data_IF_543047614431
#
_entry.id   IF_543047614431
#
_cell.length_a   1.000
_cell.length_b   1.000
_cell.length_c   1.000
_cell.angle_alpha   90.00
_cell.angle_beta   90.00
_cell.angle_gamma   90.00
#
_symmetry.space_group_name_H-M   'P 1'
#
loop_
_entity.id
_entity.type
_entity.pdbx_description
1 polymer ?
#
# COMPACT_ATOMS: atom_id res chain seq x y z
N UNK A 1 13.19 -24.76 -0.99
CA UNK A 1 12.65 -23.18 -0.03
C UNK A 1 11.21 -23.45 -0.28
N UNK A 2 11.04 -22.95 1.17
CA UNK A 2 9.54 -23.67 1.41
C UNK A 2 9.15 -21.98 0.95
N UNK A 3 7.90 -22.20 0.29
CA UNK A 3 6.82 -21.09 -0.20
C UNK A 3 7.01 -20.41 0.55
N UNK A 4 6.85 -18.42 0.38
CA UNK A 4 6.13 -17.89 1.70
C UNK A 4 4.77 -17.88 1.70
N UNK A 5 5.09 -18.04 2.99
CA UNK A 5 3.37 -17.79 3.78
C UNK A 5 2.90 -16.45 4.00
N UNK A 6 4.14 -15.72 4.39
CA UNK A 6 3.76 -14.40 4.55
C UNK A 6 3.59 -13.27 3.74
N UNK A 7 2.57 -12.85 3.37
CA UNK A 7 2.51 -11.75 2.57
C UNK A 7 2.52 -10.47 3.12
N UNK A 8 3.79 -9.93 2.44
CA UNK A 8 3.81 -7.96 3.73
C UNK A 8 3.12 -6.98 2.89
N UNK A 9 2.45 -6.51 3.56
CA UNK A 9 1.74 -5.12 2.52
C UNK A 9 2.28 -4.32 3.40
N UNK A 10 3.27 -4.40 4.40
CA UNK A 10 4.37 -2.70 4.71
C UNK A 10 5.94 -3.98 4.58
N UNK A 11 6.39 -3.81 3.37
CA UNK A 11 7.51 -4.35 2.91
C UNK A 11 8.59 -4.14 3.83
N UNK A 12 9.59 -5.37 4.55
CA UNK A 12 10.63 -5.65 5.01
C UNK A 12 11.51 -4.43 4.64
N UNK A 13 12.20 -4.32 3.02
CA UNK A 13 12.64 -3.00 2.81
C UNK A 13 13.03 -1.62 3.09
N UNK A 14 11.21 -1.39 2.79
CA UNK A 14 10.85 0.10 3.27
C UNK A 14 10.77 0.10 5.06
N UNK A 15 10.75 -0.52 5.71
CA UNK A 15 10.28 -0.59 7.41
C UNK A 15 11.69 -0.77 7.58
N UNK A 16 12.98 -0.97 7.16
CA UNK A 16 14.43 -1.13 7.91
C UNK A 16 14.84 0.34 7.87
N UNK A 17 13.85 1.47 7.46
CA UNK A 17 14.33 3.14 7.51
C UNK A 17 13.73 3.27 8.91
N UNK A 18 13.41 2.51 9.43
CA UNK A 18 13.06 2.94 11.37
C UNK A 18 13.68 2.14 11.94
N UNK A 19 14.38 1.27 11.12
CA UNK A 19 14.91 0.43 12.34
C UNK A 19 16.38 0.97 13.39
N UNK A 20 16.57 0.80 14.29
CA UNK A 20 17.35 0.90 15.26
C UNK A 20 18.79 0.42 14.89
N UNK A 21 19.85 1.10 14.68
CA UNK A 21 20.86 0.20 14.12
C UNK A 21 21.92 -0.62 15.18
N UNK A 22 21.35 -1.03 15.99
CA UNK A 22 21.93 -1.57 16.97
C UNK A 22 21.10 -2.94 16.94
N UNK A 23 19.97 -2.65 17.60
CA UNK A 23 19.10 -3.77 17.54
C UNK A 23 18.53 -4.65 16.20
N UNK A 24 18.33 -3.22 15.09
CA UNK A 24 17.68 -3.88 13.70
C UNK A 24 16.14 -4.03 13.71
N UNK A 25 15.49 -3.64 15.33
CA UNK A 25 14.02 -3.26 15.54
C UNK A 25 13.69 -1.86 15.05
N UNK A 26 12.31 -2.02 14.63
CA UNK A 26 11.70 -0.85 14.94
C UNK A 26 10.52 -0.59 15.89
N UNK A 27 9.53 0.20 16.18
CA UNK A 27 8.75 0.39 17.53
C UNK A 27 7.22 -0.03 15.73
N UNK A 28 6.46 -0.79 15.92
CA UNK A 28 5.00 -1.09 15.92
C UNK A 28 4.67 -0.59 16.90
N UNK A 29 3.46 0.48 16.71
CA UNK A 29 2.27 0.85 17.30
C UNK A 29 0.80 0.26 16.80
N UNK A 30 -0.19 -0.96 17.36
CA UNK A 30 -1.04 -1.44 17.05
C UNK A 30 -1.88 -1.64 17.77
N UNK A 31 -3.51 -1.29 17.48
CA UNK A 31 -4.35 -1.47 18.74
C UNK A 31 -4.57 -2.74 18.77
N UNK A 32 -4.30 -4.17 19.25
CA UNK A 32 -4.59 -5.62 19.19
C UNK A 32 -6.19 -5.71 19.79
N UNK A 33 -6.49 -4.35 21.03
CA UNK A 33 -7.64 -5.13 21.83
C UNK A 33 -8.42 -3.13 21.68
N UNK A 34 -8.78 -3.09 23.22
CA UNK A 34 -9.20 -2.08 23.47
C UNK A 34 -7.77 -0.55 23.42
N UNK A 35 -6.67 -0.82 23.64
CA UNK A 35 -5.76 0.15 23.70
C UNK A 35 -4.58 -0.02 22.66
N UNK A 36 -3.78 1.25 22.06
CA UNK A 36 -2.72 1.06 21.49
C UNK A 36 -1.53 0.55 22.41
N UNK A 37 -0.41 -0.11 21.88
CA UNK A 37 0.35 -0.59 22.29
C UNK A 37 1.53 -0.11 21.05
N UNK A 38 2.94 -0.16 21.72
CA UNK A 38 4.08 0.13 21.15
C UNK A 38 4.78 -1.09 21.92
N UNK A 39 4.87 -1.85 20.26
CA UNK A 39 6.14 -3.29 20.57
C UNK A 39 7.47 -2.81 19.87
N UNK A 40 8.75 -3.30 20.30
CA UNK A 40 10.11 -3.63 19.46
C UNK A 40 9.36 -4.14 18.79
N UNK A 41 9.80 -4.66 17.25
CA UNK A 41 9.64 -5.84 16.11
C UNK A 41 10.57 -5.78 15.27
N UNK A 42 11.16 -6.96 14.74
CA UNK A 42 11.97 -7.49 13.71
C UNK A 42 10.75 -6.65 12.27
N UNK A 43 11.01 -6.18 11.23
CA UNK A 43 10.49 -5.78 10.17
C UNK A 43 9.92 -6.90 9.67
N UNK A 44 10.30 -7.77 9.54
CA UNK A 44 9.89 -9.28 9.16
C UNK A 44 8.87 -10.05 9.81
N UNK A 45 8.71 -9.03 11.09
CA UNK A 45 7.57 -10.11 12.29
C UNK A 45 6.28 -8.80 12.42
N UNK A 46 6.45 -7.95 11.46
CA UNK A 46 5.13 -7.03 11.15
C UNK A 46 4.74 -6.76 10.00
N UNK A 47 3.76 -6.55 9.25
CA UNK A 47 3.36 -5.95 8.26
C UNK A 47 2.82 -6.63 7.33
N UNK A 48 2.52 -7.91 7.58
CA UNK A 48 1.89 -9.15 7.28
C UNK A 48 0.46 -9.44 7.24
N UNK A 49 0.18 -9.92 6.18
CA UNK A 49 -1.17 -11.28 6.43
C UNK A 49 -0.40 -12.51 5.48
N UNK A 50 -0.99 -13.82 6.48
CA UNK A 50 -0.64 -15.03 5.67
C UNK A 50 -1.56 -15.42 4.64
N UNK A 51 -1.09 -15.54 3.40
CA UNK A 51 -1.88 -16.14 2.32
C UNK A 51 -2.35 -15.67 1.76
N UNK A 52 -2.10 -13.93 1.74
CA UNK A 52 -3.04 -13.10 1.53
C UNK A 52 -3.27 -13.11 -0.01
N UNK A 53 -2.66 -13.44 -1.13
CA UNK A 53 -2.54 -13.52 -2.29
C UNK A 53 -2.10 -15.17 -2.51
N UNK A 54 -2.51 -16.46 -1.92
CA UNK A 54 -2.27 -17.69 -2.15
C UNK A 54 -3.74 -18.13 -3.40
N UNK A 55 -3.23 -18.40 -4.39
CA UNK A 55 -3.93 -18.91 -5.50
C UNK A 55 -4.73 -20.06 -5.59
N UNK A 56 -5.88 -20.31 -5.12
CA UNK A 56 -6.45 -21.88 -3.97
C UNK A 56 -6.68 -22.48 -5.79
N UNK A 57 -6.86 -22.43 -6.48
CA UNK A 57 -7.20 -23.08 -8.07
C UNK A 57 -5.66 -23.32 -8.60
N UNK A 58 -4.53 -22.67 -8.40
CA UNK A 58 -3.44 -23.41 -8.58
C UNK A 58 -2.70 -24.57 -8.03
N UNK A 59 -1.73 -25.37 -8.85
CA UNK A 59 -0.54 -26.22 -8.03
C UNK A 59 -0.18 -25.29 -7.37
N UNK A 60 -0.01 -26.42 -5.92
CA UNK A 60 0.89 -25.87 -4.70
C UNK A 60 2.13 -25.08 -4.94
N UNK A 61 2.78 -25.79 -6.31
CA UNK A 61 4.28 -25.13 -6.38
C UNK A 61 4.13 -23.34 -7.09
N UNK A 62 2.73 -23.09 -7.62
CA UNK A 62 1.90 -21.59 -8.32
C UNK A 62 0.99 -20.99 -7.12
N UNK A 63 0.93 -21.38 -6.18
CA UNK A 63 -0.13 -21.05 -5.41
C UNK A 63 0.61 -19.49 -4.53
N UNK A 64 1.35 -19.55 -4.32
CA UNK A 64 2.53 -18.11 -4.56
C UNK A 64 2.81 -17.26 -5.10
N UNK A 65 2.11 -17.40 -6.45
CA UNK A 65 2.94 -17.01 -7.90
C UNK A 65 3.00 -15.20 -7.75
N UNK A 66 1.69 -14.62 -6.91
CA UNK A 66 1.99 -13.38 -6.81
C UNK A 66 2.54 -12.85 -5.92
N UNK A 67 2.79 -13.21 -4.63
CA UNK A 67 4.10 -13.13 -3.58
C UNK A 67 5.28 -13.16 -4.76
N UNK A 68 5.56 -14.29 -5.26
CA UNK A 68 7.15 -14.36 -5.72
C UNK A 68 6.96 -14.58 -6.54
N UNK A 69 6.10 -14.33 -7.93
CA UNK A 69 6.46 -13.53 -9.22
C UNK A 69 6.62 -12.62 -9.72
N UNK A 70 5.55 -11.49 -8.68
CA UNK A 70 5.26 -10.32 -8.85
C UNK A 70 5.78 -8.84 -7.88
N UNK A 71 4.57 -9.50 -6.57
CA UNK A 71 5.39 -8.42 -5.78
C UNK A 71 6.93 -8.65 -5.30
N UNK A 72 7.34 -9.29 -4.70
CA UNK A 72 8.95 -9.20 -4.43
C UNK A 72 9.62 -8.70 -5.86
N UNK A 73 10.06 -9.44 -6.82
CA UNK A 73 10.69 -9.31 -7.99
C UNK A 73 9.95 -7.68 -8.55
N UNK A 74 9.15 -7.56 -8.82
CA UNK A 74 8.93 -6.60 -10.03
C UNK A 74 8.43 -5.39 -9.03
N UNK A 75 8.27 -5.50 -7.88
CA UNK A 75 7.50 -4.56 -6.78
C UNK A 75 8.73 -3.86 -5.94
N UNK A 76 9.19 -5.07 -4.98
CA UNK A 76 9.93 -4.32 -4.02
C UNK A 76 11.21 -4.46 -4.17
N UNK A 77 11.52 -5.06 -4.85
CA UNK A 77 13.18 -5.38 -5.56
C UNK A 77 13.42 -4.00 -5.87
N UNK A 78 12.64 -3.88 -7.30
CA UNK A 78 13.75 -2.63 -8.08
C UNK A 78 12.90 -1.35 -6.74
N UNK A 79 12.07 -1.51 -6.28
CA UNK A 79 11.73 -0.12 -5.25
C UNK A 79 12.52 0.37 -4.20
N UNK A 80 13.03 -1.04 -3.98
CA UNK A 80 14.35 -0.76 -2.86
C UNK A 80 15.43 -0.11 -3.90
N UNK A 81 15.57 -0.56 -4.91
CA UNK A 81 17.04 0.24 -5.71
C UNK A 81 16.25 1.74 -5.75
N UNK A 82 15.27 2.00 -5.86
CA UNK A 82 14.62 3.71 -6.45
C UNK A 82 14.77 4.04 -4.75
N UNK A 83 14.59 3.73 -4.04
CA UNK A 83 14.65 4.32 -2.22
C UNK A 83 15.97 4.30 -2.21
N UNK A 84 17.11 3.80 -2.73
CA UNK A 84 18.13 3.90 -2.07
C UNK A 84 18.80 5.05 -2.94
N UNK A 85 18.18 5.25 -4.15
CA UNK A 85 18.95 6.98 -5.09
C UNK A 85 17.91 8.19 -4.44
N UNK A 86 16.67 7.57 -4.04
CA UNK A 86 15.91 8.95 -3.02
C UNK A 86 16.15 9.41 -1.60
N UNK A 87 17.01 8.60 -1.33
CA UNK A 87 17.75 9.00 0.15
C UNK A 87 19.51 9.20 -0.51
N UNK A 88 19.59 9.34 -1.49
CA UNK A 88 21.26 9.69 -2.21
C UNK A 88 21.03 11.36 -2.16
N UNK A 89 22.08 12.09 -2.85
CA UNK A 89 22.28 13.39 -3.22
C UNK A 89 22.04 13.66 -4.32
N UNK A 90 22.85 12.47 -5.30
CA UNK A 90 21.90 13.19 -6.82
C UNK A 90 21.14 12.28 -6.72
N UNK A 91 20.09 13.39 -7.39
CA UNK A 91 18.77 12.94 -8.10
C UNK A 91 19.14 12.19 -9.28
N UNK A 92 19.56 12.74 -9.93
CA UNK A 92 20.34 12.64 -11.60
C UNK A 92 20.14 11.21 -11.88
N UNK A 93 20.93 10.39 -10.67
CA UNK A 93 20.70 8.94 -10.67
C UNK A 93 19.53 8.13 -10.65
N UNK A 94 18.03 9.29 -10.66
CA UNK A 94 16.85 8.53 -10.36
C UNK A 94 16.21 8.36 -12.35
N UNK A 95 16.92 7.29 -12.58
CA UNK A 95 16.16 6.86 -14.03
C UNK A 95 14.60 6.68 -14.11
N UNK A 96 14.30 6.77 -15.20
CA UNK A 96 12.98 7.00 -15.65
C UNK A 96 12.14 5.13 -15.34
N UNK A 97 13.64 4.21 -15.38
CA UNK A 97 13.18 2.95 -14.77
C UNK A 97 12.78 2.66 -13.49
N UNK A 98 13.70 3.91 -12.40
CA UNK A 98 13.57 3.56 -11.05
C UNK A 98 12.42 4.66 -10.34
N UNK A 99 11.86 5.40 -11.37
CA UNK A 99 11.02 5.84 -11.55
C UNK A 99 9.51 5.67 -11.26
N UNK A 100 9.30 4.53 -12.57
CA UNK A 100 8.34 3.50 -12.73
C UNK A 100 8.73 2.61 -11.54
N UNK A 101 9.46 2.00 -10.59
CA UNK A 101 9.79 0.97 -9.61
C UNK A 101 9.09 2.06 -8.55
N UNK A 102 9.71 3.31 -8.20
CA UNK A 102 8.90 3.91 -7.07
C UNK A 102 7.39 4.19 -7.09
N UNK A 103 6.91 4.46 -8.56
CA UNK A 103 5.51 4.58 -8.65
C UNK A 103 4.98 3.60 -8.57
N UNK A 104 5.21 2.59 -9.04
CA UNK A 104 4.73 1.36 -8.70
C UNK A 104 4.92 0.74 -7.23
N UNK A 105 5.30 1.18 -5.95
CA UNK A 105 5.64 0.59 -5.25
C UNK A 105 4.36 1.58 -4.34
N UNK A 106 4.57 2.59 -4.94
CA UNK A 106 3.13 3.91 -4.18
C UNK A 106 1.73 2.85 -4.17
N UNK A 107 1.54 2.91 -5.38
CA UNK A 107 0.52 2.54 -6.03
C UNK A 107 0.20 1.16 -5.26
N UNK A 108 1.11 0.51 -5.33
CA UNK A 108 1.07 -1.30 -3.95
C UNK A 108 1.18 -0.91 -2.98
N UNK A 109 1.60 -0.13 -2.58
CA UNK A 109 1.43 0.31 -1.05
C UNK A 109 -0.36 0.99 -0.41
N UNK A 110 -0.65 1.26 -1.38
CA UNK A 110 -2.39 1.48 -1.06
C UNK A 110 -3.17 0.28 -1.17
N UNK A 111 -2.73 -0.62 -2.38
CA UNK A 111 -3.44 -1.79 -2.97
C UNK A 111 -3.48 -3.39 -2.53
N UNK A 112 -2.30 -3.59 -1.65
CA UNK A 112 -1.60 -4.45 -0.89
C UNK A 112 -1.77 -4.89 0.25
N UNK A 113 -2.78 -4.04 0.59
CA UNK A 113 -3.37 -4.05 2.33
C UNK A 113 -4.70 -5.06 2.64
N UNK A 114 -4.46 -5.70 3.11
CA UNK A 114 -5.59 -6.86 3.65
C UNK A 114 -7.28 -6.32 3.26
N UNK A 115 -7.48 -5.18 3.74
CA UNK A 115 -8.93 -4.16 3.31
C UNK A 115 -9.13 -3.85 2.27
N UNK A 116 -7.98 -3.30 1.67
CA UNK A 116 -7.87 -3.04 0.09
C UNK A 116 -8.00 -4.12 -1.60
N UNK A 117 -7.20 -5.81 -0.59
CA UNK A 117 -7.49 -6.47 -1.15
C UNK A 117 -9.02 -7.11 -1.28
N UNK A 118 -9.51 -6.85 -0.18
CA UNK A 118 -10.91 -7.71 0.10
C UNK A 118 -11.83 -6.83 -0.42
N UNK A 119 -11.94 -4.99 -0.16
CA UNK A 119 -12.39 -4.03 -1.00
C UNK A 119 -12.63 -4.46 -2.83
N UNK A 120 -11.71 -4.43 -3.39
CA UNK A 120 -11.22 -4.93 -5.37
C UNK A 120 -11.72 -5.96 -5.12
N UNK A 121 -11.86 -7.23 -4.06
CA UNK A 121 -12.66 -8.45 -4.21
C UNK A 121 -13.90 -8.10 -4.59
N UNK A 122 -14.52 -7.37 -3.41
CA UNK A 122 -16.19 -7.46 -3.70
C UNK A 122 -16.77 -6.37 -4.68
N UNK A 123 -15.78 -5.85 -5.54
CA UNK A 123 -16.25 -4.75 -6.61
C UNK A 123 -15.70 -5.73 -7.46
N UNK A 124 -14.92 -6.47 -7.15
CA UNK A 124 -14.98 -7.20 -8.46
C UNK A 124 -15.84 -8.45 -8.69
N UNK A 125 -16.23 -8.98 -7.61
CA UNK A 125 -17.59 -9.82 -7.73
C UNK A 125 -18.75 -9.54 -8.08
N UNK A 126 -19.39 -8.56 -7.78
CA UNK A 126 -20.15 -7.04 -7.80
C UNK A 126 -20.59 -7.13 -9.25
N UNK A 127 -19.25 -6.74 -9.58
CA UNK A 127 -18.99 -6.55 -11.11
C UNK A 127 -19.39 -7.69 -11.89
N UNK A 128 -18.55 -9.09 -12.02
CA UNK A 128 -18.95 -10.05 -12.22
C UNK A 128 -20.63 -10.73 -12.14
N UNK A 129 -21.32 -10.49 -10.88
CA UNK A 129 -22.32 -11.12 -11.28
C UNK A 129 -23.61 -10.30 -11.70
N UNK A 130 -23.34 -9.05 -11.77
CA UNK A 130 -23.72 -7.83 -12.80
C UNK A 130 -23.75 -8.63 -14.22
N UNK A 131 -22.67 -8.74 -15.02
CA UNK A 131 -22.20 -9.04 -15.76
C UNK A 131 -23.08 -10.94 -16.26
N UNK A 132 -22.86 -11.33 -15.12
CA UNK A 132 -23.58 -12.81 -15.70
C UNK A 132 -24.57 -13.44 -15.33
N UNK A 133 -25.29 -12.20 -14.85
CA UNK A 133 -26.68 -12.03 -14.89
C UNK A 133 -27.59 -12.07 -16.07
N UNK A 134 -27.05 -11.20 -17.11
CA UNK A 134 -27.34 -10.91 -18.06
C UNK A 134 -26.76 -12.05 -19.27
N UNK A 135 -26.43 -12.98 -18.83
CA UNK A 135 -25.87 -14.30 -19.98
C UNK A 135 -26.30 -15.18 -19.91
N UNK A 136 -27.41 -14.87 -20.93
CA UNK A 136 -28.81 -15.94 -21.34
C UNK A 136 -27.98 -17.09 -22.31
N UNK A 137 -27.00 -17.81 -22.14
CA UNK A 137 -25.84 -18.82 -22.28
C UNK A 137 -26.06 -19.73 -21.31
N UNK A 138 -26.28 -19.19 -20.29
CA UNK A 138 -26.29 -20.12 -19.24
C UNK A 138 -27.61 -21.49 -19.15
N UNK A 139 -28.55 -20.87 -19.39
CA UNK A 139 -30.07 -21.53 -19.64
C UNK A 139 -29.75 -23.16 -20.74
N UNK A 140 -29.29 -22.86 -21.88
CA UNK A 140 -28.66 -23.60 -22.53
C UNK A 140 -27.63 -24.88 -22.09
N UNK A 141 -27.68 -24.42 -21.22
CA UNK A 141 -26.38 -25.92 -20.46
C UNK A 141 -26.60 -26.14 -18.90
N UNK A 142 -27.96 -25.49 -18.23
CA UNK A 142 -27.82 -25.49 -17.23
C UNK A 142 -28.59 -27.00 -16.81
N UNK A 143 -28.22 -27.63 -15.76
CA UNK A 143 -29.16 -28.67 -15.66
C UNK A 143 -29.84 -28.71 -14.16
N UNK A 144 -30.98 -29.76 -13.74
CA UNK A 144 -31.98 -29.78 -12.91
C UNK A 144 -31.11 -29.80 -11.72
N UNK A 145 -31.68 -28.91 -10.65
CA UNK A 145 -30.49 -28.42 -9.56
C UNK A 145 -29.46 -27.80 -9.63
N UNK A 146 -28.68 -27.30 -10.66
CA UNK A 146 -28.63 -26.05 -10.82
C UNK A 146 -28.70 -24.71 -10.28
N UNK A 147 -28.18 -23.59 -9.39
CA UNK A 147 -28.41 -22.96 -9.46
C UNK A 147 -29.13 -22.23 -10.19
N UNK A 148 -30.04 -20.49 -9.91
CA UNK A 148 -30.47 -19.68 -10.88
C UNK A 148 -29.66 -18.80 -11.89
N UNK A 149 -28.42 -18.60 -11.74
CA UNK A 149 -27.36 -18.08 -11.98
C UNK A 149 -26.14 -18.32 -12.32
N UNK A 150 -25.67 -18.48 -13.02
CA UNK A 150 -24.08 -18.96 -13.46
C UNK A 150 -23.28 -18.35 -12.52
N UNK A 151 -23.34 -16.99 -12.07
CA UNK A 151 -22.42 -16.64 -10.74
C UNK A 151 -22.38 -17.72 -10.13
N UNK A 152 -23.77 -17.76 -9.77
CA UNK A 152 -24.32 -18.63 -8.05
C UNK A 152 -23.36 -20.05 -8.50
N UNK A 153 -23.82 -20.85 -9.49
CA UNK A 153 -23.06 -22.09 -10.02
C UNK A 153 -21.68 -21.74 -9.94
N UNK A 154 -21.26 -20.69 -10.19
CA UNK A 154 -19.31 -20.58 -10.28
C UNK A 154 -18.91 -20.39 -8.61
N UNK A 155 -20.04 -19.67 -8.04
CA UNK A 155 -19.70 -20.03 -6.15
C UNK A 155 -19.89 -21.16 -5.81
N UNK A 156 -20.75 -21.68 -6.00
CA UNK A 156 -20.76 -22.93 -6.14
C UNK A 156 -20.04 -23.66 -5.86
N UNK A 157 -19.70 -24.16 -7.45
CA UNK A 157 -18.71 -25.39 -7.92
C UNK A 157 -17.27 -24.75 -8.03
N UNK A 158 -17.05 -23.17 -8.43
CA UNK A 158 -15.72 -23.22 -8.68
C UNK A 158 -15.33 -21.58 -7.65
N UNK A 159 -15.66 -21.74 -6.39
CA UNK A 159 -15.63 -20.47 -5.62
C UNK A 159 -14.02 -20.10 -5.67
N UNK A 160 -12.74 -21.11 -5.83
CA UNK A 160 -11.22 -19.96 -5.90
C UNK A 160 -11.30 -19.89 -7.96
N UNK A 161 -12.64 -19.53 -8.21
CA UNK A 161 -12.04 -19.39 -9.35
C UNK A 161 -12.14 -17.50 -9.63
N UNK A 162 -13.39 -17.08 -8.71
CA UNK A 162 -13.65 -15.90 -8.55
C UNK A 162 -13.04 -15.50 -7.50
N UNK A 163 -12.27 -16.38 -6.48
CA UNK A 163 -11.65 -15.50 -5.20
C UNK A 163 -10.08 -15.09 -6.06
N UNK A 164 -9.56 -16.26 -6.88
CA UNK A 164 -8.24 -15.81 -7.78
C UNK A 164 -8.17 -14.77 -8.72
N UNK A 165 -9.19 -14.76 -9.39
CA UNK A 165 -9.65 -13.95 -10.46
C UNK A 165 -9.48 -12.06 -9.42
N UNK A 166 -9.99 -12.30 -8.40
CA UNK A 166 -10.15 -11.20 -7.51
C UNK A 166 -8.65 -10.44 -7.46
N UNK A 167 -8.22 -11.47 -6.80
CA UNK A 167 -6.68 -11.21 -6.34
C UNK A 167 -5.70 -10.81 -7.33
N UNK A 168 -5.91 -11.13 -8.56
CA UNK A 168 -5.09 -10.89 -9.99
C UNK A 168 -5.25 -9.39 -10.43
N UNK A 169 -7.32 -8.88 -9.84
CA UNK A 169 -7.50 -7.59 -10.18
C UNK A 169 -6.47 -6.73 -9.45
N UNK A 170 -5.81 -7.17 -8.27
CA UNK A 170 -4.92 -6.06 -7.52
C UNK A 170 -3.58 -6.24 -8.22
N UNK A 171 -2.93 -7.09 -8.70
CA UNK A 171 -2.11 -7.34 -9.69
C UNK A 171 -2.16 -6.11 -11.13
N UNK A 172 -3.57 -6.28 -11.73
CA UNK A 172 -3.71 -5.01 -12.89
C UNK A 172 -4.27 -3.83 -12.23
N UNK A 173 -4.64 -3.76 -11.31
CA UNK A 173 -4.66 -2.21 -10.69
C UNK A 173 -3.65 -1.71 -10.27
N UNK A 174 -2.75 -2.30 -9.72
CA UNK A 174 -0.43 -2.27 -9.20
C UNK A 174 0.20 -1.54 -10.37
N UNK A 175 -0.23 -1.89 -12.14
CA UNK A 175 0.01 -2.02 -13.38
C UNK A 175 -0.74 -0.96 -14.16
N UNK A 176 -2.01 -0.37 -13.71
CA UNK A 176 -2.23 1.08 -14.22
C UNK A 176 -1.44 1.86 -14.61
N UNK A 177 -1.59 2.08 -16.13
CA UNK A 177 -0.98 2.85 -16.60
C UNK A 177 -1.10 4.62 -16.40
N UNK A 178 -2.19 4.19 -16.67
CA UNK A 178 -2.41 5.75 -16.29
C UNK A 178 -2.61 6.38 -15.15
N UNK A 179 -2.61 5.96 -13.89
CA UNK A 179 -2.38 6.07 -12.92
C UNK A 179 -1.05 6.43 -12.89
N UNK A 180 -0.06 5.51 -13.45
CA UNK A 180 1.51 5.19 -13.33
C UNK A 180 2.28 6.57 -13.96
N UNK A 181 1.29 6.60 -15.21
CA UNK A 181 1.88 7.82 -16.13
C UNK A 181 1.98 9.35 -15.48
N UNK A 182 0.66 9.28 -14.55
CA UNK A 182 0.28 10.73 -14.20
C UNK A 182 1.32 10.96 -13.01
N UNK A 183 1.70 10.06 -11.73
CA UNK A 183 2.76 10.20 -10.92
C UNK A 183 4.26 10.06 -11.42
N UNK A 184 4.94 9.36 -12.16
CA UNK A 184 5.68 9.05 -12.97
C UNK A 184 6.31 10.95 -13.72
N UNK A 185 5.38 11.66 -13.74
CA UNK A 185 5.35 13.14 -14.68
C UNK A 185 5.23 14.20 -13.59
N UNK A 186 4.84 13.68 -12.36
CA UNK A 186 4.88 14.57 -11.40
C UNK A 186 6.23 15.22 -11.40
N UNK A 187 6.85 16.86 -10.46
CA UNK A 187 7.95 16.83 -9.90
C UNK A 187 8.28 16.30 -8.82
N UNK A 188 9.39 15.68 -8.53
CA UNK A 188 9.52 14.50 -7.39
C UNK A 188 10.94 15.55 -6.73
N UNK A 189 10.88 15.22 -5.65
CA UNK A 189 12.11 15.72 -4.52
C UNK A 189 11.46 15.21 -3.24
N UNK A 190 12.87 15.24 -2.34
CA UNK A 190 13.08 14.58 -1.11
C UNK A 190 13.20 15.61 0.23
N UNK A 191 12.82 16.26 0.25
CA UNK A 191 13.06 16.96 1.79
C UNK A 191 13.88 16.34 2.64
N UNK A 192 14.10 17.07 3.37
CA UNK A 192 15.25 17.08 4.55
C UNK A 192 14.38 17.65 5.73
N UNK A 193 13.92 16.57 6.87
CA UNK A 193 13.14 16.92 7.89
C UNK A 193 14.18 16.63 9.51
N UNK A 194 15.25 16.88 9.19
CA UNK A 194 16.33 16.45 10.09
C UNK A 194 16.34 17.34 11.39
N UNK A 195 15.96 19.12 11.36
CA UNK A 195 15.80 19.99 11.77
C UNK A 195 14.60 19.96 12.18
N UNK A 196 13.62 18.78 12.10
CA UNK A 196 12.70 18.97 13.03
C UNK A 196 12.57 18.42 14.96
N UNK A 197 11.66 18.97 15.70
CA UNK A 197 11.80 18.21 16.80
C UNK A 197 11.69 17.20 17.19
N UNK A 198 10.90 16.62 15.84
CA UNK A 198 10.07 14.82 15.79
C UNK A 198 10.86 14.36 14.32
N UNK A 199 10.75 13.21 14.70
CA UNK A 199 11.05 12.35 13.90
C UNK A 199 9.80 12.10 12.91
N UNK A 200 9.64 11.62 11.46
CA UNK A 200 8.50 11.19 10.60
C UNK A 200 8.40 9.64 11.50
N UNK A 201 6.92 9.66 11.67
CA UNK A 201 6.29 8.41 11.62
C UNK A 201 6.10 7.37 10.34
N UNK A 202 5.48 6.54 10.08
CA UNK A 202 5.23 5.95 8.41
C UNK A 202 4.27 4.94 9.13
N UNK A 203 3.17 4.18 8.08
CA UNK A 203 2.55 2.98 8.65
C UNK A 203 2.13 2.31 7.47
N UNK A 204 1.29 1.25 7.61
CA UNK A 204 0.48 0.31 6.29
C UNK A 204 0.15 1.09 5.22
N UNK A 205 -0.58 2.29 5.83
CA UNK A 205 -0.75 3.36 4.93
C UNK A 205 0.68 4.66 4.73
N UNK A 206 1.59 4.88 4.22
CA UNK A 206 2.29 5.73 4.13
C UNK A 206 2.31 6.81 3.10
N UNK A 207 1.26 6.69 1.82
CA UNK A 207 0.81 7.49 0.82
C UNK A 207 -0.04 8.28 0.92
N UNK A 208 0.41 9.62 1.72
CA UNK A 208 -0.19 10.33 1.74
C UNK A 208 -0.39 11.40 0.58
N UNK A 209 -1.97 11.41 -0.06
CA UNK A 209 -2.18 12.45 -1.16
C UNK A 209 -3.45 13.25 -0.80
N UNK A 210 -2.95 14.52 -1.33
CA UNK A 210 -4.00 15.87 -1.44
C UNK A 210 -4.50 16.55 -2.51
N UNK A 211 -5.84 16.15 -2.80
CA UNK A 211 -6.12 16.15 -3.72
C UNK A 211 -6.07 14.80 -4.97
N UNK A 212 -7.46 15.06 -5.94
CA UNK A 212 -7.57 14.32 -7.24
C UNK A 212 -6.06 14.13 -8.06
N UNK A 213 -5.44 12.89 -8.65
CA UNK A 213 -4.55 12.83 -9.48
C UNK A 213 -3.84 13.72 -10.50
N UNK A 214 -5.58 13.73 -11.13
CA UNK A 214 -5.14 15.06 -12.38
C UNK A 214 -5.65 17.08 -11.91
N UNK A 215 -5.64 16.88 -10.57
CA UNK A 215 -6.14 18.54 -9.97
C UNK A 215 -4.50 18.65 -9.97
N UNK A 216 -4.08 19.77 -10.55
CA UNK A 216 -2.90 20.85 -10.74
C UNK A 216 -1.89 20.85 -9.58
N UNK A 217 -3.43 20.85 -8.20
CA UNK A 217 -2.63 20.72 -6.87
C UNK A 217 -2.39 19.54 -5.98
N UNK A 218 -2.30 18.77 -7.05
CA UNK A 218 -1.88 17.22 -6.45
C UNK A 218 -0.32 17.13 -5.68
N UNK A 219 -0.59 16.79 -4.62
CA UNK A 219 0.60 16.61 -3.77
C UNK A 219 0.18 15.54 -3.12
N UNK A 220 1.61 14.70 -3.55
CA UNK A 220 1.92 13.30 -3.06
C UNK A 220 3.28 13.09 -1.88
N UNK A 221 2.80 13.04 -0.84
CA UNK A 221 3.60 13.11 0.71
C UNK A 221 3.66 11.19 0.85
N UNK A 222 5.16 11.36 1.31
CA UNK A 222 5.51 10.00 1.68
C UNK A 222 7.19 9.53 2.37
N UNK A 223 6.46 9.51 3.75
CA UNK A 223 8.04 9.29 4.39
C UNK A 223 9.14 8.21 3.80
N UNK A 224 9.72 8.80 3.96
CA UNK A 224 11.24 7.59 3.25
C UNK A 224 12.05 6.92 4.48
N UNK A 225 12.09 7.94 5.69
CA UNK A 225 12.81 7.52 6.47
C UNK A 225 12.62 8.54 7.89
N UNK A 226 12.59 8.15 8.91
CA UNK A 226 12.77 9.47 10.20
C UNK A 226 12.56 10.83 10.13
N UNK A 227 13.65 10.59 8.94
CA UNK A 227 14.29 12.37 8.60
C UNK A 227 14.12 12.64 7.15
N UNK A 228 13.41 11.96 6.48
CA UNK A 228 13.25 12.23 5.14
C UNK A 228 11.93 12.03 4.54
N UNK A 229 11.54 13.24 3.54
CA UNK A 229 9.89 13.23 2.83
C UNK A 229 9.99 13.53 1.73
N UNK A 230 9.70 12.03 0.90
CA UNK A 230 9.43 12.35 -0.47
C UNK A 230 7.82 13.02 -1.01
N UNK A 231 8.34 13.62 -1.86
CA UNK A 231 7.35 14.30 -2.26
C UNK A 231 7.35 14.95 -3.32
N UNK A 232 6.03 14.66 -4.44
CA UNK A 232 5.42 14.44 -5.46
C UNK A 232 4.53 15.25 -5.90
N UNK A 233 5.13 16.31 -6.70
CA UNK A 233 3.28 17.64 -7.24
C UNK A 233 3.45 18.37 -8.24
N UNK A 234 2.24 18.34 -9.10
CA UNK A 234 2.29 19.02 -10.25
C UNK A 234 3.22 20.51 -10.91
N UNK A 235 3.14 21.42 -9.43
CA UNK A 235 3.63 22.83 -9.00
C UNK A 235 4.99 22.87 -8.01
N UNK A 236 5.76 23.30 -8.65
CA UNK A 236 7.01 23.52 -7.89
C UNK A 236 6.43 24.30 -6.80
N UNK A 237 5.58 25.01 -7.31
CA UNK A 237 5.48 26.37 -5.87
C UNK A 237 4.59 25.79 -4.41
N UNK A 238 4.33 24.41 -4.55
CA UNK A 238 3.21 23.30 -3.31
C UNK A 238 5.03 22.86 -2.69
N UNK A 239 5.84 22.38 -3.52
CA UNK A 239 7.47 21.95 -2.75
C UNK A 239 8.02 23.25 -1.82
N UNK A 240 7.55 23.98 -3.25
CA UNK A 240 8.70 25.31 -1.47
C UNK A 240 7.97 25.63 -0.98
N UNK A 241 6.52 25.89 -1.20
CA UNK A 241 5.81 26.17 0.40
C UNK A 241 5.99 25.36 1.72
N UNK A 242 5.99 24.07 0.56
CA UNK A 242 5.93 22.50 2.49
C UNK A 242 7.39 22.72 2.63
N UNK A 243 8.37 23.20 1.93
CA UNK A 243 9.91 23.29 2.15
C UNK A 243 10.30 24.63 2.82
N UNK A 244 9.55 25.66 2.99
CA UNK A 244 10.00 26.77 3.84
C UNK A 244 9.16 26.82 4.69
N UNK A 245 8.12 25.81 5.05
CA UNK A 245 7.45 26.16 6.31
C UNK A 245 8.26 25.33 7.54
N UNK A 246 7.89 25.77 8.98
CA UNK A 246 8.50 24.92 10.40
C UNK A 246 8.88 23.72 10.06
N UNK A 247 9.76 22.70 10.06
CA UNK A 247 9.98 21.25 9.93
C UNK A 247 9.10 20.71 10.71
N UNK A 248 9.27 20.99 11.84
CA UNK A 248 8.40 20.43 13.10
C UNK A 248 7.20 20.73 12.88
N UNK A 249 6.32 21.68 12.37
CA UNK A 249 4.88 21.67 11.86
C UNK A 249 4.70 20.60 11.00
N UNK A 250 5.47 20.78 9.93
CA UNK A 250 5.12 19.69 8.95
C UNK A 250 5.47 18.08 9.19
N UNK A 251 6.59 17.85 9.73
CA UNK A 251 6.58 16.36 10.26
C UNK A 251 4.91 16.42 11.49
N UNK A 252 4.57 17.22 12.16
CA UNK A 252 3.70 16.89 13.33
C UNK A 252 1.66 16.80 12.16
N UNK A 253 1.97 17.28 11.20
CA UNK A 253 1.03 17.56 10.02
C UNK A 253 1.08 15.87 9.51
N UNK A 254 2.63 15.32 8.97
CA UNK A 254 2.25 14.20 8.39
C UNK A 254 2.55 13.05 9.07
N UNK A 255 2.59 13.28 10.54
CA UNK A 255 2.42 12.16 11.39
C UNK A 255 1.08 12.33 11.94
N UNK A 256 0.17 13.03 11.89
CA UNK A 256 -1.08 13.16 12.23
C UNK A 256 -2.09 12.49 11.09
N UNK A 257 -1.23 12.66 10.07
CA UNK A 257 -2.19 12.01 8.83
C UNK A 257 -2.09 10.66 8.83
N UNK A 258 -0.95 10.08 8.74
CA UNK A 258 -0.24 8.86 8.66
C UNK A 258 -0.95 7.93 10.03
N UNK A 259 -0.87 8.77 10.95
CA UNK A 259 -1.63 7.75 12.13
C UNK A 259 -3.25 8.07 11.94
N UNK A 260 -3.62 8.65 11.59
CA UNK A 260 -5.29 8.86 11.33
C UNK A 260 -5.67 7.60 10.29
N UNK A 261 -4.90 7.65 9.10
CA UNK A 261 -5.27 6.63 7.75
C UNK A 261 -5.02 5.38 7.93
N UNK A 262 -3.70 5.18 9.35
CA UNK A 262 -3.18 3.63 9.32
C UNK A 262 -4.42 2.65 9.57
N UNK A 263 -4.94 1.42 9.01
CA UNK A 263 -5.61 0.44 10.03
C UNK A 263 -5.18 0.16 10.38
N UNK A 264 -4.31 -0.71 10.80
CA UNK A 264 -3.67 -1.68 11.60
C UNK A 264 -2.07 -1.09 12.27
N UNK A 265 -1.55 -0.72 11.37
CA UNK A 265 0.21 -0.14 12.51
C UNK A 265 0.51 1.10 11.93
N UNK A 266 0.84 1.85 12.78
CA UNK A 266 2.10 2.97 12.33
C UNK A 266 3.49 2.59 13.13
N UNK A 267 4.59 2.97 12.37
CA UNK A 267 5.61 2.89 12.85
C UNK A 267 6.65 3.93 13.13
N UNK A 268 7.56 3.66 14.37
CA UNK A 268 8.30 4.79 14.69
C UNK A 268 9.76 4.09 14.87
N UNK A 269 10.91 4.89 15.09
CA UNK A 269 12.09 4.44 15.30
C UNK A 269 11.96 4.06 17.04
N UNK A 270 11.25 4.63 17.80
CA UNK A 270 11.14 4.24 19.40
C UNK A 270 9.49 4.39 20.02
N UNK A 271 9.49 4.25 21.34
CA UNK A 271 8.08 4.07 21.37
C UNK A 271 8.02 5.68 21.78
N UNK A 272 8.28 6.86 21.70
CA UNK A 272 8.19 7.94 22.11
C UNK A 272 6.77 8.50 21.58
N UNK A 273 6.03 7.95 20.51
CA UNK A 273 5.03 8.54 19.94
C UNK A 273 3.47 7.79 20.77
N UNK A 274 3.79 7.14 22.05
CA UNK A 274 2.44 6.11 22.04
C UNK A 274 1.60 6.85 21.99
N UNK A 275 1.36 8.33 23.19
CA UNK A 275 0.65 8.92 23.06
C UNK A 275 -0.15 9.38 21.95
N UNK A 276 0.68 10.13 21.28
CA UNK A 276 0.30 10.82 19.89
C UNK A 276 -0.52 9.79 18.93
N UNK A 277 -0.05 8.39 19.21
CA UNK A 277 -0.66 7.26 18.05
C UNK A 277 -1.99 7.12 18.53
N UNK A 278 -1.87 6.54 20.22
CA UNK A 278 -2.94 6.59 20.67
C UNK A 278 -4.58 6.99 20.24
N UNK A 279 -4.15 8.24 20.16
CA UNK A 279 -5.10 9.32 20.20
C UNK A 279 -5.46 9.13 18.68
N UNK A 280 -4.86 8.71 17.43
CA UNK A 280 -5.19 8.83 16.13
C UNK A 280 -5.42 7.77 15.71
N UNK A 281 -4.88 6.52 15.95
CA UNK A 281 -4.55 5.64 15.05
C UNK A 281 -6.55 5.04 14.19
N UNK A 282 -6.04 4.71 13.07
CA UNK A 282 -7.69 4.47 12.96
C UNK A 282 -8.39 5.43 12.45
N UNK A 283 -8.49 6.37 12.82
CA UNK A 283 -9.90 7.75 13.05
C UNK A 283 -10.05 7.93 12.08
N UNK A 284 -9.80 7.70 10.79
CA UNK A 284 -9.86 8.36 9.26
C UNK A 284 -9.81 7.38 8.29
N UNK A 285 -10.52 6.14 8.59
CA UNK A 285 -10.48 4.96 7.54
C UNK A 285 -10.17 5.95 6.13
N UNK A 286 -9.11 4.99 5.12
CA UNK A 286 -9.19 5.38 3.77
C UNK A 286 -10.06 4.40 2.99
N UNK A 287 -10.96 4.91 2.12
CA UNK A 287 -11.64 4.06 1.13
C UNK A 287 -10.80 4.01 -0.18
N UNK A 288 -10.59 2.99 -0.97
CA UNK A 288 -10.04 2.92 -1.90
C UNK A 288 -10.92 3.55 -3.20
N UNK A 289 -12.45 3.05 -2.76
CA UNK A 289 -13.84 3.27 -3.94
C UNK A 289 -14.12 4.39 -3.02
N UNK A 290 -13.69 5.82 -3.51
CA UNK A 290 -14.62 6.68 -2.76
C UNK A 290 -16.27 6.58 -2.87
N UNK A 291 -16.59 6.88 -1.99
CA UNK A 291 -17.92 7.22 -1.78
C UNK A 291 -18.42 8.38 -2.47
N UNK A 292 -18.66 8.42 -3.90
CA UNK A 292 -19.16 9.84 -4.08
C UNK A 292 -20.15 10.65 -3.29
N UNK A 293 -19.79 11.20 -2.59
CA UNK A 293 -20.73 12.18 -1.83
C UNK A 293 -20.72 13.47 -2.36
#
# INVERSE_FOLDING_TARGET
>A
MTDPIKHHFSPVFYLRGWCDSTTGQLTAYSRPYKDVIAKPVHPAATGYELFLYTMEGLPDDQKQMIEKDYMAPKVDNPAAKALRVLLGTDTNALTEALRGAWTRFMIASLLRRPAAVAEIGEAFKSTLRQNLLADSSYESYKQEGDPPTRFEWMQKYHPHVINDAAKEMVVRAVENDGVGNIIINMQWSTLDMSASRYELLTGDMPHLRYYGLKDPRCTILFPLTPTKLFIATHDRKAECNINRRDKTEVVISVNDEVARIAERFVYGRTASHLRFVANRLGRTPSRLLGSNS
#
